data_IF_778586648840
#
_entry.id   IF_778586648840
#
_cell.length_a   1.000
_cell.length_b   1.000
_cell.length_c   1.000
_cell.angle_alpha   90.00
_cell.angle_beta   90.00
_cell.angle_gamma   90.00
#
_symmetry.space_group_name_H-M   'P 1'
#
loop_
_entity.id
_entity.type
_entity.pdbx_description
1 polymer ?
#
# COMPACT_ATOMS: atom_id res chain seq x y z
N UNK A 1 -0.79 -11.16 -12.66
CA UNK A 1 -0.07 -11.02 -10.90
C UNK A 1 0.36 -9.43 -10.82
N UNK A 2 -0.64 -9.15 -9.73
CA UNK A 2 -0.59 -7.97 -9.00
C UNK A 2 0.43 -7.52 -8.27
N UNK A 3 0.82 -6.33 -8.40
CA UNK A 3 2.19 -5.78 -7.76
C UNK A 3 1.35 -5.33 -6.60
N UNK A 4 2.25 -5.16 -5.30
CA UNK A 4 1.22 -5.00 -4.17
C UNK A 4 2.94 -3.55 -3.64
N UNK A 5 2.31 -2.02 -3.56
CA UNK A 5 3.55 -1.44 -3.52
C UNK A 5 3.44 -0.77 -1.75
N UNK A 6 4.36 -1.17 -0.92
CA UNK A 6 4.00 -0.82 -0.15
C UNK A 6 4.27 0.72 0.49
N UNK A 7 4.02 1.61 1.03
CA UNK A 7 4.38 2.52 1.96
C UNK A 7 3.55 3.14 3.16
N UNK A 8 4.47 3.63 3.88
CA UNK A 8 5.55 4.70 3.47
C UNK A 8 6.58 4.02 4.33
N UNK A 9 8.08 4.58 3.31
CA UNK A 9 9.10 3.54 3.62
C UNK A 9 9.67 3.10 2.05
N UNK A 10 11.07 3.48 2.65
CA UNK A 10 11.82 2.78 1.38
C UNK A 10 12.43 1.07 1.50
N UNK A 11 11.76 0.44 2.52
CA UNK A 11 11.54 -0.74 2.75
C UNK A 11 10.49 -1.49 3.86
N UNK A 12 10.29 -2.16 4.13
CA UNK A 12 9.15 -2.65 5.17
C UNK A 12 10.64 -3.05 6.04
N UNK A 13 10.67 -2.42 7.68
CA UNK A 13 11.24 -2.18 8.02
C UNK A 13 10.95 -3.18 8.96
N UNK A 14 9.94 -3.75 9.52
CA UNK A 14 8.75 -4.85 10.22
C UNK A 14 9.10 -5.79 9.60
N UNK A 15 9.83 -7.03 10.62
CA UNK A 15 9.98 -8.25 10.06
C UNK A 15 8.96 -9.25 9.83
N UNK A 16 7.90 -8.90 10.73
CA UNK A 16 6.21 -9.17 10.90
C UNK A 16 5.40 -8.75 10.04
N UNK A 17 5.58 -7.59 9.34
CA UNK A 17 4.78 -7.45 8.28
C UNK A 17 5.57 -7.82 7.20
N UNK A 18 7.19 -8.14 6.74
CA UNK A 18 7.50 -8.80 5.90
C UNK A 18 7.04 -10.24 5.47
N UNK A 19 6.91 -11.03 6.70
CA UNK A 19 6.66 -12.77 6.92
C UNK A 19 4.92 -12.39 6.62
N UNK A 20 4.70 -11.45 6.84
CA UNK A 20 2.83 -11.19 5.94
C UNK A 20 2.74 -11.23 4.97
N UNK A 21 3.84 -10.71 4.16
CA UNK A 21 3.77 -10.54 3.05
C UNK A 21 3.98 -11.52 2.05
N UNK A 22 5.03 -12.38 2.18
CA UNK A 22 5.28 -13.86 2.19
C UNK A 22 4.07 -14.68 1.75
N UNK A 23 3.39 -14.32 3.10
CA UNK A 23 2.17 -14.96 3.28
C UNK A 23 1.18 -15.09 2.22
N UNK A 24 0.67 -13.44 2.33
CA UNK A 24 -0.57 -13.08 1.35
C UNK A 24 -0.05 -12.21 -0.06
N UNK A 25 1.03 -11.77 -0.18
CA UNK A 25 1.13 -10.92 -0.80
C UNK A 25 1.56 -11.57 -2.55
N UNK A 26 0.81 -11.37 -3.81
CA UNK A 26 1.72 -12.19 -5.04
C UNK A 26 2.81 -11.44 -5.37
N UNK A 27 2.88 -10.31 -5.20
CA UNK A 27 4.42 -9.43 -5.61
C UNK A 27 4.14 -8.36 -4.60
N UNK A 28 5.67 -7.80 -4.25
CA UNK A 28 5.65 -6.83 -3.36
C UNK A 28 6.95 -5.42 -3.85
N UNK A 29 6.37 -4.23 -4.32
CA UNK A 29 6.82 -3.06 -4.75
C UNK A 29 7.87 -2.61 -3.77
N UNK A 30 9.00 -2.00 -3.71
CA UNK A 30 9.08 -0.27 -3.12
C UNK A 30 9.49 0.67 -3.72
N UNK A 31 9.20 1.63 -3.18
CA UNK A 31 9.47 3.12 -4.57
C UNK A 31 10.92 3.49 -4.42
N UNK A 32 11.43 3.35 -3.20
CA UNK A 32 12.71 3.51 -3.09
C UNK A 32 14.01 2.16 -2.66
N UNK A 33 14.96 2.32 -2.80
CA UNK A 33 15.69 1.27 -2.39
C UNK A 33 16.70 1.19 -1.47
N UNK A 34 16.42 0.24 -1.02
CA UNK A 34 16.41 -0.05 0.49
C UNK A 34 18.41 0.68 0.66
N UNK A 35 18.32 1.28 1.53
CA UNK A 35 19.41 1.91 2.29
C UNK A 35 20.41 0.64 2.95
N UNK A 36 21.60 0.84 2.75
CA UNK A 36 22.90 0.11 2.61
C UNK A 36 23.23 -0.08 4.60
N UNK A 37 22.55 0.64 5.35
CA UNK A 37 22.29 1.01 6.60
C UNK A 37 21.22 0.20 7.13
N UNK A 38 20.41 -0.60 6.31
CA UNK A 38 19.19 -1.97 6.90
C UNK A 38 20.27 -2.77 6.78
N UNK A 39 19.82 -3.51 8.56
CA UNK A 39 19.91 -4.85 8.36
C UNK A 39 19.10 -5.91 7.76
N UNK A 40 18.48 -5.51 7.03
CA UNK A 40 17.75 -6.37 5.91
C UNK A 40 17.74 -6.66 4.71
N UNK A 41 19.32 -6.17 4.57
CA UNK A 41 19.75 -5.83 3.08
C UNK A 41 20.24 -7.28 2.66
N UNK A 42 20.60 -8.49 3.43
CA UNK A 42 20.70 -10.02 3.31
C UNK A 42 20.10 -10.63 3.14
N UNK A 43 18.71 -10.41 4.26
CA UNK A 43 17.23 -10.89 4.10
C UNK A 43 16.41 -10.73 2.30
N UNK A 44 17.06 -9.50 1.91
CA UNK A 44 16.17 -9.24 0.91
C UNK A 44 16.96 -9.84 -0.56
N UNK A 45 18.28 -9.95 -0.50
CA UNK A 45 18.85 -10.87 -1.70
C UNK A 45 18.41 -11.77 -1.43
N UNK A 46 18.22 -12.73 -0.34
CA UNK A 46 17.66 -14.01 -0.19
C UNK A 46 16.26 -14.12 -0.92
N UNK A 47 15.47 -12.83 -0.38
CA UNK A 47 14.12 -12.77 -0.94
C UNK A 47 14.11 -12.66 -2.40
N UNK A 48 14.87 -12.33 -3.30
CA UNK A 48 15.18 -11.58 -4.69
C UNK A 48 15.62 -13.11 -5.16
N UNK A 49 16.45 -14.02 -4.59
CA UNK A 49 17.00 -15.16 -5.40
C UNK A 49 15.89 -16.26 -5.46
N UNK A 50 15.03 -16.73 -4.20
CA UNK A 50 14.59 -17.64 -3.51
C UNK A 50 12.91 -17.86 -3.51
N UNK A 51 12.74 -16.56 -4.16
CA UNK A 51 11.01 -16.59 -4.17
C UNK A 51 10.72 -15.07 -5.02
N UNK A 52 9.70 -15.50 -5.22
CA UNK A 52 8.69 -14.23 -6.84
C UNK A 52 7.81 -13.41 -5.92
N UNK A 53 8.41 -13.23 -4.40
CA UNK A 53 7.84 -12.20 -3.32
C UNK A 53 8.03 -10.28 -4.09
N UNK A 54 9.48 -10.41 -4.45
CA UNK A 54 9.89 -9.16 -4.91
C UNK A 54 9.37 -8.87 -6.18
N UNK A 55 8.71 -7.63 -6.79
CA UNK A 55 8.53 -7.11 -7.75
C UNK A 55 9.82 -5.96 -8.20
N UNK A 56 9.90 -5.89 -9.41
CA UNK A 56 10.53 -5.00 -10.17
C UNK A 56 10.43 -3.22 -9.56
N UNK A 57 11.59 -2.90 -9.11
CA UNK A 57 11.47 -1.50 -8.79
C UNK A 57 11.37 -0.70 -9.73
N UNK A 58 10.81 0.51 -9.29
CA UNK A 58 11.04 1.72 -10.39
C UNK A 58 12.16 2.25 -11.20
N UNK A 59 12.21 2.39 -12.73
CA UNK A 59 13.79 2.46 -12.91
C UNK A 59 13.70 4.33 -13.08
N UNK A 60 14.63 4.32 -13.78
CA UNK A 60 15.02 6.22 -14.13
C UNK A 60 13.90 6.76 -14.80
N UNK A 61 13.83 5.94 -15.73
CA UNK A 61 12.62 6.74 -16.86
C UNK A 61 11.67 6.93 -16.30
N UNK A 62 11.16 6.15 -15.47
CA UNK A 62 9.67 6.35 -14.70
C UNK A 62 9.90 7.43 -13.59
N UNK A 63 10.59 7.77 -12.85
CA UNK A 63 11.11 8.86 -12.40
C UNK A 63 11.15 10.38 -12.91
N UNK A 64 12.00 10.35 -14.25
CA UNK A 64 12.29 11.23 -15.61
C UNK A 64 10.56 11.70 -15.49
N UNK A 65 10.33 10.53 -16.03
CA UNK A 65 8.70 10.87 -16.89
C UNK A 65 7.83 11.97 -15.26
N UNK A 66 7.65 11.32 -14.05
CA UNK A 66 7.23 11.99 -13.00
C UNK A 66 7.49 13.40 -12.48
N UNK A 67 8.80 13.78 -12.36
CA UNK A 67 9.37 14.66 -11.56
C UNK A 67 9.31 16.33 -11.59
N UNK A 68 9.15 16.34 -12.79
CA UNK A 68 8.53 17.42 -12.91
C UNK A 68 7.10 18.17 -12.43
N UNK A 69 5.81 16.90 -12.40
CA UNK A 69 5.38 17.30 -12.33
C UNK A 69 4.89 17.20 -10.52
N UNK A 70 5.94 16.18 -9.81
CA UNK A 70 6.40 16.87 -8.44
C UNK A 70 6.71 17.93 -8.31
N UNK A 71 7.98 18.89 -8.53
CA UNK A 71 8.56 19.74 -8.78
C UNK A 71 7.56 20.78 -8.52
N UNK A 72 6.97 20.97 -9.68
CA UNK A 72 5.57 22.19 -9.61
C UNK A 72 4.71 22.07 -8.56
N UNK A 73 4.08 20.23 -8.19
CA UNK A 73 3.24 20.87 -6.90
C UNK A 73 4.41 21.39 -5.58
N UNK A 74 5.56 20.58 -5.22
CA UNK A 74 6.39 21.16 -4.16
C UNK A 74 6.66 22.49 -4.19
N UNK A 75 7.14 23.37 -5.70
CA UNK A 75 6.71 24.63 -6.01
C UNK A 75 5.83 25.61 -5.24
N UNK A 76 4.60 24.68 -5.90
CA UNK A 76 3.50 25.61 -5.07
C UNK A 76 3.40 26.36 -3.51
N UNK A 77 4.03 24.78 -2.86
CA UNK A 77 3.80 24.95 -1.29
C UNK A 77 4.92 26.22 -0.71
N UNK A 78 5.70 26.67 -1.94
CA UNK A 78 6.87 27.46 -1.66
C UNK A 78 6.40 28.66 -1.89
N UNK A 79 5.39 29.11 -2.82
CA UNK A 79 4.47 30.20 -2.95
C UNK A 79 4.39 31.53 -2.01
N UNK A 80 4.78 32.80 -2.37
CA UNK A 80 4.56 33.63 -1.18
C UNK A 80 2.74 33.56 -0.55
N UNK A 81 2.33 33.36 -1.40
CA UNK A 81 0.89 33.44 -1.27
C UNK A 81 0.37 31.97 -1.19
N UNK A 82 1.12 31.14 -0.74
CA UNK A 82 0.76 29.50 0.12
C UNK A 82 0.35 29.68 1.14
N UNK A 83 -1.18 29.46 1.87
CA UNK A 83 -1.45 29.04 2.64
C UNK A 83 -1.73 27.66 3.41
N UNK A 84 -2.15 26.86 2.59
CA UNK A 84 -2.43 25.57 2.96
C UNK A 84 -2.80 24.78 2.03
N UNK A 85 -1.84 23.15 2.33
CA UNK A 85 -2.64 22.56 1.45
C UNK A 85 -3.01 20.99 2.18
N UNK A 86 -4.57 20.41 1.17
CA UNK A 86 -5.03 19.58 1.97
C UNK A 86 -4.25 18.75 2.51
N UNK A 87 -2.90 17.88 1.84
CA UNK A 87 -2.09 16.79 1.78
C UNK A 87 -1.01 17.27 2.86
N UNK A 88 -0.62 18.44 2.30
CA UNK A 88 1.09 19.27 2.91
C UNK A 88 0.88 19.88 4.18
N UNK A 89 -0.20 20.26 4.62
CA UNK A 89 -0.32 21.13 5.67
C UNK A 89 -0.33 22.35 5.58
N UNK A 90 0.27 23.58 6.23
CA UNK A 90 0.12 24.56 6.33
C UNK A 90 1.70 25.26 6.04
N UNK A 91 1.92 26.34 5.91
CA UNK A 91 3.11 27.48 5.63
C UNK A 91 3.98 27.15 6.58
N UNK A 92 3.63 26.85 7.79
CA UNK A 92 4.65 27.01 9.07
C UNK A 92 5.12 25.58 9.20
N UNK A 93 4.17 24.73 8.68
CA UNK A 93 4.56 23.34 9.26
C UNK A 93 5.47 23.03 7.41
N UNK A 94 5.28 23.79 6.09
CA UNK A 94 6.39 23.54 5.49
C UNK A 94 7.97 24.10 5.57
N UNK A 95 7.50 24.93 6.21
CA UNK A 95 8.75 25.84 6.76
C UNK A 95 9.40 25.20 7.38
N UNK A 96 9.33 24.57 9.15
CA UNK A 96 9.37 23.83 9.96
C UNK A 96 10.33 22.58 8.72
N UNK A 97 9.64 21.95 7.70
CA UNK A 97 10.21 20.98 6.74
C UNK A 97 11.58 21.32 6.56
N UNK A 98 11.86 22.40 6.06
CA UNK A 98 12.71 23.20 5.31
C UNK A 98 13.98 23.71 6.61
N UNK A 99 13.94 23.72 7.97
CA UNK A 99 14.71 23.34 9.21
C UNK A 99 15.63 22.38 9.03
N UNK A 100 17.17 22.45 9.15
CA UNK A 100 17.96 21.50 8.76
C UNK A 100 18.04 20.28 9.89
N UNK A 101 17.38 21.16 11.28
CA UNK A 101 17.24 20.43 12.57
C UNK A 101 16.30 19.36 12.38
N UNK A 102 15.33 19.83 11.72
CA UNK A 102 14.60 18.64 11.53
C UNK A 102 14.80 17.48 10.42
N UNK A 103 16.35 17.62 9.67
CA UNK A 103 16.35 16.48 8.56
C UNK A 103 16.66 15.28 9.23
N UNK A 104 15.89 13.75 9.80
CA UNK A 104 16.35 13.22 10.23
C UNK A 104 15.66 11.97 9.84
N UNK A 105 15.41 11.78 8.58
CA UNK A 105 14.98 10.28 7.38
C UNK A 105 15.97 10.75 6.72
N UNK A 106 16.52 9.46 6.40
CA UNK A 106 17.69 9.54 5.00
C UNK A 106 16.88 8.56 3.76
N UNK A 107 17.01 9.31 2.95
CA UNK A 107 17.00 8.87 1.67
C UNK A 107 18.00 8.52 1.05
N UNK A 108 18.30 7.33 0.10
CA UNK A 108 19.70 6.86 -0.90
C UNK A 108 19.51 7.71 -1.68
N UNK A 109 20.46 7.92 -2.59
CA UNK A 109 20.63 8.31 -3.97
C UNK A 109 20.19 7.08 -4.39
N UNK A 110 19.24 7.17 -5.74
CA UNK A 110 18.76 6.09 -7.04
C UNK A 110 18.88 6.89 -7.93
N UNK A 111 18.83 6.14 -9.30
CA UNK A 111 19.02 6.39 -10.50
C UNK A 111 17.77 6.89 -10.71
N UNK A 112 17.63 8.12 -11.29
CA UNK A 112 16.49 9.17 -11.39
C UNK A 112 15.58 10.00 -10.85
N UNK A 113 16.13 9.89 -9.36
CA UNK A 113 15.84 10.67 -8.49
C UNK A 113 16.82 11.91 -8.07
N UNK A 114 18.16 12.07 -8.52
CA UNK A 114 18.86 12.89 -8.72
C UNK A 114 18.28 14.70 -9.03
N UNK A 115 17.33 14.72 -9.88
CA UNK A 115 16.70 16.29 -10.35
C UNK A 115 15.93 16.10 -9.10
N UNK A 116 14.75 15.57 -8.45
CA UNK A 116 14.56 15.53 -7.43
C UNK A 116 15.04 16.04 -5.96
N UNK A 117 16.26 15.34 -5.74
CA UNK A 117 16.94 15.55 -4.61
C UNK A 117 17.66 16.67 -4.78
N UNK A 118 18.21 17.21 -6.13
CA UNK A 118 18.54 18.85 -6.17
C UNK A 118 17.42 19.70 -6.19
N UNK A 119 16.40 19.53 -6.48
CA UNK A 119 15.25 20.34 -5.97
C UNK A 119 14.86 20.25 -4.53
N UNK A 120 15.07 19.30 -3.74
CA UNK A 120 14.92 19.38 -2.53
C UNK A 120 15.88 20.18 -1.63
N UNK A 121 17.07 19.64 -2.09
CA UNK A 121 18.43 20.67 -1.58
C UNK A 121 18.39 21.83 -2.40
N UNK A 122 18.31 22.06 -2.94
CA UNK A 122 18.21 24.17 -3.60
C UNK A 122 17.22 24.78 -2.83
N UNK A 123 16.42 24.27 -2.37
CA UNK A 123 14.70 24.48 -1.30
C UNK A 123 14.96 24.30 -0.26
N UNK A 124 16.21 24.07 0.45
CA UNK A 124 16.14 23.54 1.71
C UNK A 124 15.29 22.40 2.43
N UNK A 125 14.13 21.55 1.69
CA UNK A 125 13.86 20.72 1.79
C UNK A 125 14.70 19.54 2.81
N UNK A 126 15.84 19.56 2.19
CA UNK A 126 16.75 18.28 2.32
C UNK A 126 18.28 19.18 2.92
N UNK A 127 18.67 18.02 3.33
CA UNK A 127 20.31 18.47 3.62
C UNK A 127 21.12 16.96 3.07
N UNK A 128 22.09 17.11 2.31
CA UNK A 128 23.38 16.19 1.85
C UNK A 128 23.68 15.58 3.06
N UNK A 129 23.59 14.14 2.43
CA UNK A 129 24.12 13.08 3.56
C UNK A 129 25.23 12.23 2.64
N UNK A 130 25.69 11.19 3.37
CA UNK A 130 26.83 10.11 2.45
C UNK A 130 25.66 9.29 1.74
N UNK A 131 25.96 9.42 0.67
CA UNK A 131 24.71 7.90 -0.02
C UNK A 131 23.50 8.32 -0.25
N UNK A 132 23.13 10.06 -0.20
CA UNK A 132 22.09 10.47 -0.10
C UNK A 132 21.69 11.82 0.16
N UNK A 133 20.16 11.92 0.65
CA UNK A 133 19.62 13.01 1.54
C UNK A 133 19.20 12.45 2.60
N UNK A 134 19.10 13.90 3.60
CA UNK A 134 18.17 13.97 5.04
C UNK A 134 17.09 15.02 4.57
N UNK A 135 16.19 14.07 4.78
CA UNK A 135 14.56 15.35 4.90
C UNK A 135 13.53 15.34 6.03
N UNK A 136 12.77 16.10 6.38
CA UNK A 136 11.92 15.76 8.00
C UNK A 136 10.92 14.61 7.28
N UNK A 137 11.44 13.74 8.50
CA UNK A 137 10.71 12.69 8.32
C UNK A 137 9.02 12.29 8.01
N UNK A 138 8.30 13.66 8.05
CA UNK A 138 6.92 13.58 7.49
C UNK A 138 6.70 14.17 6.09
N UNK A 139 8.10 14.71 6.00
CA UNK A 139 8.44 15.30 4.50
C UNK A 139 8.00 13.78 3.37
N UNK A 140 9.12 13.07 3.84
CA UNK A 140 9.83 11.71 3.34
C UNK A 140 8.81 11.11 2.92
N UNK A 141 7.53 10.69 3.75
CA UNK A 141 6.68 9.71 4.00
C UNK A 141 5.24 10.44 3.09
N UNK A 142 5.62 11.75 2.88
CA UNK A 142 4.59 12.22 1.98
C UNK A 142 5.10 11.93 0.75
N UNK A 143 5.87 12.41 0.61
CA UNK A 143 7.31 12.08 -1.03
C UNK A 143 7.05 10.70 -1.42
N UNK A 144 7.35 9.36 -0.36
CA UNK A 144 7.15 8.08 -0.68
C UNK A 144 5.81 7.99 -1.05
N UNK A 145 4.45 8.21 0.12
CA UNK A 145 3.28 8.02 -0.30
C UNK A 145 2.71 8.39 -2.14
N UNK A 146 3.33 9.48 -2.28
CA UNK A 146 3.20 10.91 -3.47
C UNK A 146 3.56 9.34 -4.75
N UNK A 147 4.91 9.29 -5.01
CA UNK A 147 5.61 8.66 -5.65
C UNK A 147 5.04 6.95 -5.86
N UNK A 148 4.81 6.34 -4.78
CA UNK A 148 4.34 4.56 -4.71
C UNK A 148 2.84 4.98 -5.69
N UNK A 149 1.87 6.06 -5.15
CA UNK A 149 0.42 6.34 -6.16
C UNK A 149 1.33 6.42 -7.43
N UNK A 150 2.07 7.20 -7.98
CA UNK A 150 2.14 7.45 -9.47
C UNK A 150 2.85 6.15 -10.20
N UNK A 151 3.77 5.37 -9.29
CA UNK A 151 4.42 3.96 -9.83
C UNK A 151 2.69 3.44 -9.77
N UNK A 152 2.26 2.83 -8.59
CA UNK A 152 0.70 1.46 -9.06
C UNK A 152 0.05 2.72 -10.24
N UNK A 153 -0.34 3.66 -10.36
CA UNK A 153 -1.24 4.41 -11.74
C UNK A 153 -0.50 3.78 -12.78
N UNK A 154 0.83 3.74 -13.16
CA UNK A 154 1.42 3.65 -14.10
C UNK A 154 1.45 2.11 -14.84
N UNK A 155 1.96 0.97 -13.47
CA UNK A 155 1.85 -0.27 -13.72
C UNK A 155 0.56 -1.22 -13.26
N UNK A 156 -0.55 -0.48 -12.92
CA UNK A 156 -1.66 -1.37 -12.20
C UNK A 156 -1.45 -1.70 -11.04
N UNK A 157 -0.73 -1.68 -10.41
CA UNK A 157 -0.10 -1.81 -9.23
C UNK A 157 -1.32 -1.30 -8.12
N UNK A 158 -1.36 -2.08 -7.10
CA UNK A 158 -1.92 -1.83 -5.91
C UNK A 158 -1.41 -1.04 -4.50
N UNK A 159 -1.70 -0.46 -3.68
CA UNK A 159 -1.35 0.36 -2.76
C UNK A 159 -1.57 -0.52 -1.75
N UNK A 160 -0.80 -0.52 -0.45
CA UNK A 160 -0.46 -1.42 0.81
C UNK A 160 0.47 -0.58 1.99
N UNK A 161 0.17 -0.74 3.13
CA UNK A 161 0.24 -0.09 4.28
C UNK A 161 -0.31 -0.39 5.22
N UNK A 162 0.45 -0.03 6.48
CA UNK A 162 0.04 -0.56 7.97
C UNK A 162 -0.20 0.99 8.66
N UNK A 163 0.10 2.01 7.76
CA UNK A 163 0.40 3.15 8.46
C UNK A 163 -0.86 4.23 8.14
N UNK A 164 -2.20 4.00 9.56
CA UNK A 164 -3.34 4.34 8.92
C UNK A 164 -3.41 5.94 8.75
N UNK A 165 -2.76 6.64 9.04
CA UNK A 165 -2.24 8.24 8.75
C UNK A 165 -2.41 8.69 7.44
N UNK A 166 -1.22 7.85 6.64
CA UNK A 166 -0.73 8.27 5.64
C UNK A 166 -2.58 7.29 4.73
N UNK A 167 -2.16 6.56 5.23
CA UNK A 167 -3.53 5.91 4.25
C UNK A 167 -4.66 6.77 3.85
N UNK A 168 -5.35 7.57 4.93
CA UNK A 168 -6.32 8.70 5.36
C UNK A 168 -5.45 10.02 4.17
N UNK A 169 -4.52 10.09 4.63
CA UNK A 169 -3.86 11.61 3.90
C UNK A 169 -4.08 10.88 2.25
N UNK A 170 -3.82 9.95 1.66
CA UNK A 170 -3.68 9.09 0.26
C UNK A 170 -5.23 8.96 -0.28
N UNK A 171 -6.15 8.75 0.76
CA UNK A 171 -7.88 9.10 0.11
C UNK A 171 -8.04 10.66 0.12
N UNK A 172 -7.58 11.35 0.82
CA UNK A 172 -7.45 12.58 0.63
C UNK A 172 -6.86 13.41 -0.26
N UNK A 173 -5.70 12.93 -0.92
CA UNK A 173 -4.93 12.90 -2.22
C UNK A 173 -5.93 12.84 -2.97
N UNK A 174 -6.68 11.54 -3.35
CA UNK A 174 -7.27 11.31 -4.43
C UNK A 174 -9.11 12.02 -3.97
N UNK A 175 -9.32 12.33 -3.45
CA UNK A 175 -10.99 13.14 -2.96
C UNK A 175 -10.52 14.07 -4.24
N UNK A 176 -11.39 14.53 -4.43
CA UNK A 176 -11.99 16.11 -4.96
C UNK A 176 -13.48 16.47 -3.67
N UNK A 177 -13.26 17.70 -3.88
CA UNK A 177 -15.21 17.87 -3.05
C UNK A 177 -15.50 18.29 -4.22
N UNK A 178 -16.80 18.28 -4.67
CA UNK A 178 -17.96 18.25 -5.40
C UNK A 178 -19.27 18.39 -4.48
N UNK A 179 -19.81 19.38 -5.10
CA UNK A 179 -21.15 19.82 -4.32
C UNK A 179 -22.31 18.82 -5.08
N UNK A 180 -22.33 18.36 -5.74
CA UNK A 180 -23.41 17.44 -6.34
C UNK A 180 -22.93 16.31 -7.16
N UNK A 181 -23.53 14.87 -7.74
CA UNK A 181 -22.88 13.68 -8.19
C UNK A 181 -22.17 13.08 -6.83
N UNK A 182 -21.41 12.20 -7.54
CA UNK A 182 -20.78 11.17 -6.61
C UNK A 182 -20.99 9.34 -6.48
N UNK A 183 -20.34 8.67 -6.65
CA UNK A 183 -20.24 7.26 -6.88
C UNK A 183 -20.59 6.76 -5.52
N UNK A 184 -21.13 5.43 -5.08
CA UNK A 184 -21.42 5.16 -3.98
C UNK A 184 -19.79 4.47 -3.34
N UNK A 185 -19.42 4.38 -2.60
CA UNK A 185 -18.27 4.02 -1.78
C UNK A 185 -18.11 3.52 -0.69
N UNK A 186 -17.83 1.97 -0.02
CA UNK A 186 -17.95 1.53 1.05
C UNK A 186 -16.33 0.95 1.25
N UNK A 187 -16.38 0.57 2.63
CA UNK A 187 -14.81 0.22 3.26
C UNK A 187 -15.26 -1.61 3.04
N UNK A 188 -14.40 -2.82 2.74
CA UNK A 188 -14.46 -4.18 2.34
C UNK A 188 -13.66 -4.66 3.73
N UNK A 189 -13.65 -4.95 4.70
CA UNK A 189 -13.11 -6.03 5.27
C UNK A 189 -13.32 -7.22 5.45
N UNK A 190 -11.47 -7.53 4.56
CA UNK A 190 -11.60 -9.22 4.40
C UNK A 190 -10.92 -10.19 5.20
N UNK A 191 -11.20 -10.44 6.60
CA UNK A 191 -10.86 -11.53 7.62
C UNK A 191 -9.27 -11.85 6.91
N UNK A 192 -8.54 -12.06 7.16
CA UNK A 192 -7.25 -13.11 6.01
C UNK A 192 -6.93 -14.38 8.06
N UNK A 193 -6.78 -15.06 7.67
CA UNK A 193 -5.95 -16.17 8.62
C UNK A 193 -4.24 -16.19 9.12
N UNK A 194 -4.15 -15.27 10.34
CA UNK A 194 -2.51 -15.45 10.08
C UNK A 194 -2.01 -16.37 11.60
N UNK A 195 -1.02 -16.88 11.19
CA UNK A 195 -0.48 -18.49 12.41
C UNK A 195 -0.13 -17.02 13.43
N UNK A 196 -1.01 -17.50 14.86
CA UNK A 196 -0.73 -16.62 15.88
C UNK A 196 0.69 -16.16 16.04
N UNK A 197 1.77 -17.39 15.81
CA UNK A 197 2.98 -17.54 16.10
C UNK A 197 3.74 -16.83 15.58
N UNK A 198 3.43 -16.11 13.94
CA UNK A 198 3.79 -15.95 12.76
C UNK A 198 5.37 -15.09 13.16
N UNK A 199 5.34 -14.42 14.31
CA UNK A 199 6.61 -13.71 14.89
C UNK A 199 7.59 -14.61 15.08
N UNK A 200 7.44 -16.17 15.84
CA UNK A 200 8.39 -17.07 16.17
C UNK A 200 8.63 -17.95 14.55
N UNK A 201 7.75 -18.08 13.43
CA UNK A 201 8.23 -18.95 12.21
C UNK A 201 9.76 -17.72 11.84
N UNK A 202 10.55 -18.66 11.31
CA UNK A 202 11.79 -18.07 10.75
C UNK A 202 11.46 -18.14 9.01
N UNK A 203 12.24 -16.96 8.46
CA UNK A 203 11.79 -16.75 7.19
C UNK A 203 12.86 -17.97 5.99
N UNK A 204 13.51 -18.69 6.84
CA UNK A 204 13.48 -19.51 5.76
C UNK A 204 12.51 -20.93 5.85
N UNK A 205 11.57 -20.89 6.60
CA UNK A 205 10.08 -22.15 6.53
C UNK A 205 9.11 -21.01 5.97
N UNK A 206 9.25 -19.64 6.12
CA UNK A 206 8.27 -18.75 5.28
C UNK A 206 8.48 -19.01 3.38
N UNK A 207 10.01 -18.98 2.97
CA UNK A 207 10.32 -19.22 1.87
C UNK A 207 10.21 -20.65 1.29
N UNK A 208 10.60 -21.31 2.43
CA UNK A 208 10.12 -22.92 1.79
C UNK A 208 8.51 -22.91 1.86
N UNK A 209 7.98 -22.82 2.32
CA UNK A 209 6.56 -23.05 2.45
C UNK A 209 6.09 -22.03 1.11
N UNK A 210 6.60 -20.92 0.73
CA UNK A 210 6.01 -20.02 -0.19
C UNK A 210 6.90 -20.62 -1.67
N UNK A 211 7.49 -21.56 -1.91
CA UNK A 211 8.17 -22.48 -2.51
C UNK A 211 7.74 -23.45 -3.39
N UNK A 212 6.92 -24.04 -2.03
CA UNK A 212 5.90 -25.78 -2.34
C UNK A 212 4.78 -24.84 -3.59
N UNK A 213 4.84 -26.15 -4.82
CA UNK A 213 3.57 -26.01 -5.86
C UNK A 213 2.31 -25.47 -5.29
N UNK A 214 2.13 -26.52 -4.44
CA UNK A 214 0.85 -25.93 -4.04
C UNK A 214 0.40 -24.98 -2.93
N UNK A 215 1.32 -24.22 -2.83
CA UNK A 215 1.14 -23.33 -1.70
C UNK A 215 1.10 -21.20 -2.56
N UNK A 216 1.71 -21.70 -3.82
CA UNK A 216 1.86 -20.61 -4.90
C UNK A 216 0.70 -20.97 -5.72
N UNK A 217 0.00 -22.00 -6.14
CA UNK A 217 -1.11 -21.69 -6.74
C UNK A 217 -2.24 -21.74 -5.91
N UNK A 218 -2.81 -22.27 -4.43
CA UNK A 218 -3.50 -21.22 -4.04
C UNK A 218 -3.31 -20.03 -3.51
N UNK A 219 -2.46 -19.36 -3.68
CA UNK A 219 -1.96 -17.81 -3.79
C UNK A 219 -2.30 -17.56 -4.37
N UNK A 220 -1.86 -17.63 -6.06
CA UNK A 220 -2.74 -17.39 -7.31
C UNK A 220 -4.04 -17.57 -7.39
N UNK A 221 -4.31 -18.26 -6.77
CA UNK A 221 -5.99 -18.53 -7.06
C UNK A 221 -6.79 -17.94 -6.24
N UNK A 222 -6.50 -17.40 -4.88
CA UNK A 222 -6.69 -16.50 -3.52
C UNK A 222 -6.78 -15.25 -4.47
N UNK A 223 -5.62 -14.47 -5.50
CA UNK A 223 -5.33 -13.22 -5.44
C UNK A 223 -6.78 -13.28 -7.13
N UNK A 224 -6.37 -14.13 -7.87
CA UNK A 224 -7.41 -14.07 -9.03
C UNK A 224 -8.93 -14.10 -8.81
N UNK A 225 -9.38 -14.67 -7.79
CA UNK A 225 -10.93 -14.62 -7.06
C UNK A 225 -10.60 -13.10 -6.41
N UNK A 226 -10.03 -12.47 -5.51
CA UNK A 226 -10.09 -11.34 -4.73
C UNK A 226 -10.08 -10.66 -5.64
N UNK A 227 -9.61 -10.07 -6.93
CA UNK A 227 -9.58 -9.16 -8.06
C UNK A 227 -11.19 -9.68 -8.78
N UNK A 228 -11.35 -10.60 -9.29
CA UNK A 228 -12.69 -10.87 -9.22
C UNK A 228 -13.61 -10.36 -8.71
N UNK A 229 -13.63 -10.55 -7.34
CA UNK A 229 -14.65 -10.25 -6.22
C UNK A 229 -14.82 -8.42 -6.86
N UNK A 230 -13.77 -8.14 -6.47
CA UNK A 230 -13.26 -6.28 -6.24
C UNK A 230 -13.94 -5.64 -7.99
N UNK A 231 -13.80 -6.35 -8.88
CA UNK A 231 -14.26 -6.04 -10.27
C UNK A 231 -15.78 -6.46 -10.15
N UNK A 232 -16.37 -7.21 -9.44
CA UNK A 232 -17.76 -7.38 -9.61
C UNK A 232 -18.30 -6.55 -8.29
N UNK A 233 -17.93 -6.12 -7.15
CA UNK A 233 -17.65 -4.80 -5.93
C UNK A 233 -17.89 -4.06 -6.82
N UNK A 234 -16.74 -3.30 -7.12
CA UNK A 234 -17.07 -2.21 -8.58
C UNK A 234 -17.81 -1.79 -9.41
N UNK A 235 -18.44 -2.71 -9.99
CA UNK A 235 -19.44 -2.58 -11.13
C UNK A 235 -21.20 -2.37 -10.25
N UNK A 236 -21.26 -3.06 -9.18
CA UNK A 236 -22.07 -2.15 -8.81
C UNK A 236 -23.50 -3.59 -8.86
N UNK A 237 -22.64 -4.82 -9.79
CA UNK A 237 -23.36 -5.83 -9.45
C UNK A 237 -23.49 -7.20 -8.47
N UNK A 238 -24.62 -7.70 -8.37
CA UNK A 238 -24.16 -8.77 -7.25
C UNK A 238 -24.12 -10.04 -8.23
N UNK A 239 -22.97 -10.51 -7.94
CA UNK A 239 -22.60 -12.07 -8.41
C UNK A 239 -22.01 -13.15 -7.10
N UNK A 240 -23.50 -13.59 -6.79
CA UNK A 240 -22.97 -14.65 -5.43
C UNK A 240 -21.99 -15.93 -5.99
N UNK A 241 -21.86 -16.31 -7.23
CA UNK A 241 -20.56 -17.03 -7.35
C UNK A 241 -19.49 -16.36 -7.35
N UNK A 242 -19.21 -15.06 -7.75
CA UNK A 242 -18.10 -14.48 -7.35
C UNK A 242 -17.40 -14.78 -5.92
N UNK A 243 -18.55 -14.66 -5.09
CA UNK A 243 -18.13 -14.55 -3.90
C UNK A 243 -18.25 -15.95 -3.24
N UNK A 244 -18.46 -17.16 -3.63
CA UNK A 244 -18.30 -18.02 -3.64
C UNK A 244 -17.12 -18.39 -3.64
N UNK A 245 -16.60 -18.28 -5.12
CA UNK A 245 -15.25 -18.78 -5.52
C UNK A 245 -13.91 -17.86 -5.08
N UNK A 246 -14.71 -16.81 -4.11
CA UNK A 246 -13.38 -16.01 -3.08
C UNK A 246 -13.39 -17.00 -1.98
N UNK A 247 -14.52 -17.09 -1.07
CA UNK A 247 -14.59 -17.24 -0.14
C UNK A 247 -13.72 -19.27 0.12
N UNK A 248 -14.22 -19.73 -1.19
CA UNK A 248 -12.80 -21.33 -1.69
C UNK A 248 -11.95 -20.73 -1.69
N UNK A 249 -11.56 -20.63 -2.61
CA UNK A 249 -9.83 -19.49 -2.72
C UNK A 249 -9.40 -19.39 -1.58
N UNK A 250 -9.61 -18.86 -0.77
CA UNK A 250 -9.28 -18.07 0.87
C UNK A 250 -9.05 -19.02 1.54
N UNK A 251 -10.24 -20.22 1.44
CA UNK A 251 -10.47 -21.05 2.79
C UNK A 251 -8.86 -22.33 1.66
N UNK A 252 -8.64 -22.55 0.50
CA UNK A 252 -7.82 -23.03 0.45
C UNK A 252 -6.70 -23.06 0.61
N UNK A 253 -6.55 -21.65 0.53
CA UNK A 253 -5.22 -21.05 1.77
C UNK A 253 -4.83 -20.62 2.74
N UNK A 254 -5.79 -20.56 3.37
CA UNK A 254 -5.65 -20.80 5.07
C UNK A 254 -5.02 -21.78 5.58
N UNK A 255 -5.88 -23.38 4.91
CA UNK A 255 -5.90 -24.87 5.10
C UNK A 255 -4.13 -24.77 5.27
N UNK A 256 -3.40 -24.24 4.56
CA UNK A 256 -1.64 -24.27 4.42
C UNK A 256 -1.41 -23.56 5.45
N UNK A 257 -2.15 -22.75 6.48
CA UNK A 257 -1.35 -21.74 7.07
C UNK A 257 -1.25 -22.49 8.76
N UNK A 258 -2.32 -23.68 8.91
CA UNK A 258 -1.83 -24.72 10.01
C UNK A 258 -3.11 -24.21 10.81
N UNK A 259 -3.60 -24.88 11.99
CA UNK A 259 -4.61 -25.14 12.93
C UNK A 259 -4.40 -23.90 13.47
N UNK A 260 -3.82 -23.52 13.91
CA UNK A 260 -3.64 -21.86 14.63
C UNK A 260 -3.70 -20.59 14.44
N UNK A 261 -4.39 -20.03 14.17
CA UNK A 261 -3.98 -18.73 13.17
C UNK A 261 -5.54 -17.57 14.15
N UNK A 262 -5.10 -16.39 13.71
CA UNK A 262 -5.92 -15.56 14.10
C UNK A 262 -6.30 -14.36 13.38
N UNK A 263 -7.46 -13.88 13.19
CA UNK A 263 -8.10 -12.83 11.93
C UNK A 263 -7.47 -11.80 12.24
N UNK A 264 -7.05 -11.37 11.22
CA UNK A 264 -6.31 -10.23 10.55
C UNK A 264 -6.69 -9.71 9.49
N UNK A 265 -7.45 -8.31 9.80
CA UNK A 265 -8.07 -7.16 8.83
C UNK A 265 -7.01 -7.04 7.06
N UNK A 266 -7.43 -7.42 6.23
CA UNK A 266 -7.14 -6.19 5.19
C UNK A 266 -8.47 -5.87 4.54
N UNK A 267 -8.62 -4.25 4.83
CA UNK A 267 -9.07 -3.07 4.32
C UNK A 267 -8.72 -2.87 3.16
N UNK A 268 -10.06 -2.54 2.02
CA UNK A 268 -9.97 -1.81 0.94
C UNK A 268 -10.83 -1.26 0.89
N UNK A 269 -11.00 0.29 0.24
CA UNK A 269 -11.55 0.93 -0.10
C UNK A 269 -12.46 0.30 -1.60
N UNK A 270 -13.56 0.23 -1.76
CA UNK A 270 -14.54 -0.11 -3.02
C UNK A 270 -15.42 1.05 -3.38
N UNK A 271 -15.41 1.24 -5.04
CA UNK A 271 -16.08 2.89 -5.10
C UNK A 271 -16.79 2.04 -6.22
N UNK A 272 -18.16 2.34 -6.93
CA UNK A 272 -18.88 1.51 -7.25
C UNK A 272 -19.28 2.21 -8.62
N UNK A 273 -19.21 1.54 -9.86
CA UNK A 273 -20.34 2.47 -10.61
C UNK A 273 -21.72 2.67 -10.52
N UNK A 274 -22.22 1.47 -10.19
CA UNK A 274 -23.96 1.62 -9.89
C UNK A 274 -24.45 2.10 -8.53
N UNK A 275 -25.59 2.44 -7.69
CA UNK A 275 -25.81 2.26 -6.13
C UNK A 275 -25.27 0.73 -5.71
N UNK A 276 -24.39 0.63 -4.51
CA UNK A 276 -24.28 -0.54 -3.37
C UNK A 276 -24.96 -1.31 -3.26
N UNK A 277 -25.98 -0.43 -2.81
CA UNK A 277 -27.37 -1.02 -1.71
C UNK A 277 -27.98 -2.50 -1.65
N UNK A 278 -28.33 -2.59 -3.15
CA UNK A 278 -29.23 -3.61 -3.55
C UNK A 278 -27.91 -4.62 -4.20
N UNK A 279 -26.48 -4.36 -4.41
CA UNK A 279 -25.56 -5.64 -4.57
C UNK A 279 -25.29 -6.05 -3.12
N UNK A 280 -24.96 -5.05 -2.27
CA UNK A 280 -24.64 -6.02 -0.45
C UNK A 280 -25.67 -6.68 -0.12
N UNK A 281 -26.94 -6.07 -0.34
CA UNK A 281 -28.13 -6.69 0.41
C UNK A 281 -27.81 -8.07 -0.39
N UNK A 282 -28.22 -8.31 -1.82
CA UNK A 282 -28.08 -9.44 -2.37
C UNK A 282 -26.98 -10.64 -2.02
N UNK A 283 -25.70 -10.15 -1.71
CA UNK A 283 -24.39 -10.33 -1.86
C UNK A 283 -24.59 -11.46 -0.17
N UNK A 284 -25.05 -10.54 1.12
CA UNK A 284 -25.30 -11.07 2.64
C UNK A 284 -26.38 -11.82 2.70
N UNK A 285 -28.02 -11.99 1.63
CA UNK A 285 -29.02 -12.74 1.66
C UNK A 285 -28.03 -13.65 0.90
N UNK A 286 -27.94 -13.86 0.12
CA UNK A 286 -27.22 -15.30 -0.49
C UNK A 286 -25.85 -16.49 0.54
N UNK A 287 -24.95 -15.29 1.10
CA UNK A 287 -23.92 -15.69 1.93
C UNK A 287 -23.99 -14.94 3.29
N UNK A 288 -25.42 -15.74 4.08
CA UNK A 288 -25.38 -15.18 5.53
C UNK A 288 -24.33 -15.21 6.73
N UNK A 289 -23.21 -16.65 6.25
CA UNK A 289 -22.39 -16.94 6.96
C UNK A 289 -21.43 -16.20 6.43
N UNK A 290 -20.69 -15.32 5.29
CA UNK A 290 -20.17 -14.76 4.95
C UNK A 290 -19.28 -13.81 6.17
N UNK A 291 -17.87 -14.21 6.50
CA UNK A 291 -17.16 -13.24 7.44
C UNK A 291 -16.53 -11.98 6.62
N UNK A 292 -16.98 -11.42 5.75
CA UNK A 292 -17.17 -10.16 5.11
C UNK A 292 -17.65 -8.84 5.60
N UNK A 293 -16.85 -8.24 5.68
CA UNK A 293 -17.21 -6.33 6.56
C UNK A 293 -17.51 -5.57 5.61
N UNK A 294 -19.00 -5.34 5.16
CA UNK A 294 -19.34 -4.68 4.48
C UNK A 294 -19.82 -3.26 5.35
N UNK A 295 -18.86 -2.08 4.97
CA UNK A 295 -19.12 -0.84 6.01
C UNK A 295 -20.29 -0.06 5.07
N UNK A 296 -20.51 0.62 5.71
CA UNK A 296 -21.32 2.01 6.01
C UNK A 296 -21.10 2.54 4.14
N UNK A 297 -21.88 2.38 3.55
CA UNK A 297 -22.17 3.15 2.14
C UNK A 297 -21.64 5.02 2.05
N UNK A 298 -20.11 5.32 1.78
CA UNK A 298 -20.92 6.97 1.98
C UNK A 298 -20.56 6.94 0.58
N UNK A 299 -20.93 8.49 -0.37
CA UNK A 299 -20.62 9.07 -1.36
C UNK A 299 -19.45 9.68 -0.96
N UNK A 300 -18.56 9.63 -2.05
CA UNK A 300 -17.35 9.89 -2.65
C UNK A 300 -16.65 10.69 -4.09
N UNK A 301 -16.27 11.43 -4.30
CA UNK A 301 -15.71 12.34 -5.50
C UNK A 301 -14.58 11.60 -5.63
N UNK A 302 -13.95 10.65 -5.97
CA UNK A 302 -12.58 10.52 -6.55
C UNK A 302 -12.21 10.82 -7.81
N UNK A 303 -10.63 10.86 -7.65
CA UNK A 303 -10.08 11.71 -9.11
C UNK A 303 -10.31 10.56 -10.36
N UNK A 304 -10.57 10.80 -11.85
CA UNK A 304 -10.83 9.41 -12.32
C UNK A 304 -9.93 8.53 -12.20
N UNK A 305 -8.97 9.16 -11.78
CA UNK A 305 -7.41 7.78 -11.77
C UNK A 305 -7.45 7.93 -10.39
N UNK A 306 -8.02 6.84 -10.10
CA UNK A 306 -8.18 6.12 -8.42
C UNK A 306 -6.68 4.70 -8.09
N UNK A 307 -6.36 5.40 -7.31
CA UNK A 307 -5.25 3.27 -7.15
C UNK A 307 -5.73 2.85 -6.49
N UNK A 308 -5.97 1.24 -6.65
CA UNK A 308 -6.13 0.51 -5.37
C UNK A 308 -5.30 0.68 -4.00
N UNK A 309 -6.36 0.65 -3.34
CA UNK A 309 -5.53 0.78 -1.83
C UNK A 309 -6.30 -0.57 -0.50
N UNK A 310 -4.88 -1.31 -0.07
CA UNK A 310 -5.13 -1.94 0.59
C UNK A 310 -4.29 -1.27 1.60
N UNK A 311 -5.34 -2.14 3.37
CA UNK A 311 -4.70 -1.59 4.53
C UNK A 311 -4.63 -2.83 5.38
N UNK A 312 -3.35 -2.87 6.80
CA UNK A 312 -3.73 -4.18 7.38
C UNK A 312 -2.49 -3.85 8.35
N UNK A 313 -2.65 -4.17 9.51
CA UNK A 313 -1.59 -3.93 10.46
C UNK A 313 -1.80 -4.98 11.65
N UNK A 314 -0.44 -5.51 11.90
CA UNK A 314 0.15 -6.52 12.46
C UNK A 314 0.14 -5.99 13.70
N UNK A 315 0.14 -5.35 14.54
CA UNK A 315 0.16 -4.48 16.08
C UNK A 315 -0.39 -5.93 16.99
N UNK A 316 -1.71 -6.15 16.92
CA UNK A 316 -1.53 -7.30 17.86
C UNK A 316 -1.31 -8.86 17.86
N UNK A 317 -0.22 -8.57 16.51
CA UNK A 317 0.36 -10.21 16.52
C UNK A 317 1.79 -10.31 17.56
N UNK A 318 1.90 -9.08 17.88
CA UNK A 318 3.01 -8.56 18.68
C UNK A 318 2.75 -9.15 20.09
N UNK A 319 3.62 -9.62 20.98
CA UNK A 319 3.21 -10.25 22.15
C UNK A 319 4.25 -9.03 22.66
N UNK A 320 3.38 -8.40 23.80
CA UNK A 320 4.23 -8.05 24.71
C UNK A 320 4.92 -9.29 25.60
N UNK A 321 6.45 -9.06 25.19
CA UNK A 321 7.60 -9.42 25.28
C UNK A 321 7.75 -9.07 27.11
#
# INVERSE_FOLDING_TARGET
MKTYIYYPGMEVRDELWLKFALLYLERLAFVFTVSEKSGLTALQQTLEQETDLLAERPDAVFFAAITPQLESQLSSLLAPDFVRHKVFGNKELVTRWRQGANHDCFCPDQAGLERLHGFCLNHGFASRDQGGIRMARRFANLLSMRLAREWALANDGALITDHDYLDRLLHLLESRYHNRGGQDCFHLEIPLQVPTHLGEISFAELIALRGRSGFRQQLAEFHLALDNLLTMLGSGYADPAALTRFEQARQGLNQLLGPETINMPLTTLVSTSLPAVAMLHQLKASHPESDLIFHPIKKSHFHQRKSQHFFTRLGHLRQPG
#
